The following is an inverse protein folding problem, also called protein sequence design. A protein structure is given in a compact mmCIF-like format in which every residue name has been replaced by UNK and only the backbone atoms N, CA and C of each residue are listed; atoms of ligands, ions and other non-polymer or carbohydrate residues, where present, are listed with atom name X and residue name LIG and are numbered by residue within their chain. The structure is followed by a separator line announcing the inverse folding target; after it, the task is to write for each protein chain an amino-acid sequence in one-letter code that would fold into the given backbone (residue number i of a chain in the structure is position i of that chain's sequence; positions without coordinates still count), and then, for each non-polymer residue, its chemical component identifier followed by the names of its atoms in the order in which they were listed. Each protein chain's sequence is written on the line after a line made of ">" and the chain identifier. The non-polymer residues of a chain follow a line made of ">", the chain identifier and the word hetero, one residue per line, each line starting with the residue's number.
data_IF_268429578540
#
_entry.id   IF_268429578540
#
_cell.length_a   1.000
_cell.length_b   1.000
_cell.length_c   1.000
_cell.angle_alpha   90.00
_cell.angle_beta   90.00
_cell.angle_gamma   90.00
#
_symmetry.space_group_name_H-M   'P 1'
#
loop_
_entity.id
_entity.type
_entity.pdbx_description
1 polymer ?
#
# COMPACT_ATOMS: atom_id res chain seq x y z
N UNK A 1 -10.22 4.09 -17.16
CA UNK A 1 -9.79 2.02 -17.35
C UNK A 1 -11.36 1.70 -17.32
N UNK A 2 -11.07 0.06 -16.85
CA UNK A 2 -12.33 -0.05 -16.40
C UNK A 2 -11.40 -1.75 -15.64
N UNK A 3 -11.89 -1.27 -14.25
CA UNK A 3 -11.46 -3.10 -13.86
C UNK A 3 -11.67 -4.39 -14.31
N UNK A 4 -11.27 -5.10 -14.59
CA UNK A 4 -11.52 -6.33 -15.28
C UNK A 4 -11.11 -7.58 -13.93
N UNK A 5 -12.74 -7.73 -13.70
CA UNK A 5 -12.40 -9.45 -12.83
C UNK A 5 -12.23 -10.47 -13.99
N UNK A 6 -11.23 -11.33 -14.11
CA UNK A 6 -11.06 -11.96 -14.82
C UNK A 6 -12.83 -12.97 -15.28
N UNK A 7 -12.80 -13.25 -16.17
CA UNK A 7 -14.07 -14.18 -17.12
C UNK A 7 -13.97 -15.31 -16.24
N UNK A 8 -13.31 -16.01 -16.10
CA UNK A 8 -12.44 -17.49 -15.75
C UNK A 8 -12.68 -17.42 -14.29
N UNK A 9 -12.79 -16.47 -13.24
CA UNK A 9 -12.70 -16.00 -11.48
C UNK A 9 -13.74 -16.92 -11.03
N UNK A 10 -13.18 -18.06 -10.59
CA UNK A 10 -14.42 -18.82 -9.44
C UNK A 10 -14.38 -18.75 -8.53
N UNK A 11 -12.99 -17.84 -8.06
CA UNK A 11 -13.01 -17.44 -6.62
C UNK A 11 -13.60 -16.25 -6.18
N UNK A 12 -14.68 -16.77 -5.24
CA UNK A 12 -15.71 -16.11 -4.77
C UNK A 12 -14.93 -14.25 -3.86
N UNK A 13 -14.12 -14.60 -2.99
CA UNK A 13 -13.17 -13.26 -2.78
C UNK A 13 -12.74 -12.64 -4.03
N UNK A 14 -12.18 -13.10 -4.72
CA UNK A 14 -11.91 -12.11 -6.63
C UNK A 14 -13.08 -11.85 -6.74
N UNK A 15 -14.44 -12.73 -6.95
CA UNK A 15 -15.32 -11.95 -7.67
C UNK A 15 -15.91 -10.76 -6.73
N UNK A 16 -15.99 -10.92 -5.41
CA UNK A 16 -16.61 -9.86 -4.35
C UNK A 16 -15.48 -8.79 -4.60
N UNK A 17 -14.14 -9.08 -4.38
CA UNK A 17 -13.02 -7.72 -5.12
C UNK A 17 -13.55 -7.00 -5.84
N UNK A 18 -13.34 -7.55 -7.10
CA UNK A 18 -13.37 -6.82 -8.36
C UNK A 18 -14.73 -6.19 -8.23
N UNK A 19 -16.03 -6.61 -7.96
CA UNK A 19 -17.71 -5.82 -8.02
C UNK A 19 -17.55 -5.12 -7.62
N UNK A 20 -16.71 -4.92 -6.13
CA UNK A 20 -16.62 -3.50 -5.47
C UNK A 20 -15.97 -2.68 -6.13
N UNK A 21 -15.21 -2.93 -6.51
CA UNK A 21 -13.78 -2.26 -7.59
C UNK A 21 -14.48 -1.54 -8.56
N UNK A 22 -15.48 -2.25 -9.21
CA UNK A 22 -16.14 -1.76 -10.44
C UNK A 22 -17.33 -0.76 -9.82
N UNK A 23 -18.09 -1.30 -8.91
CA UNK A 23 -18.32 0.21 -8.22
C UNK A 23 -18.07 1.09 -8.16
N UNK A 24 -17.02 1.02 -7.19
CA UNK A 24 -15.99 2.44 -7.15
C UNK A 24 -15.87 3.15 -8.44
N UNK A 25 -15.46 2.79 -9.54
CA UNK A 25 -14.88 2.86 -10.28
C UNK A 25 -16.24 3.70 -11.50
N UNK A 26 -17.52 3.13 -11.27
CA UNK A 26 -18.24 3.21 -12.41
C UNK A 26 -19.15 4.60 -11.48
N UNK A 27 -18.55 4.65 -10.49
CA UNK A 27 -19.57 6.06 -9.70
C UNK A 27 -18.58 6.78 -8.96
N UNK A 28 -17.66 7.11 -10.21
CA UNK A 28 -16.59 7.85 -9.81
C UNK A 28 -15.16 7.75 -9.03
N UNK A 29 -15.74 6.96 -7.99
CA UNK A 29 -14.71 7.01 -6.75
C UNK A 29 -13.57 6.93 -6.73
N UNK A 30 -13.25 5.80 -7.38
CA UNK A 30 -12.02 5.38 -8.04
C UNK A 30 -12.04 5.47 -9.35
N UNK A 31 -10.37 5.88 -9.52
CA UNK A 31 -9.87 5.91 -10.94
C UNK A 31 -8.84 5.11 -11.21
N UNK A 32 -8.75 4.15 -12.23
CA UNK A 32 -7.69 3.19 -12.77
C UNK A 32 -6.04 3.66 -13.53
N UNK A 33 -5.34 3.53 -13.81
CA UNK A 33 -4.54 3.60 -15.12
C UNK A 33 -4.77 2.73 -15.72
N UNK A 34 -3.97 3.71 -17.12
CA UNK A 34 -3.30 2.30 -18.21
C UNK A 34 -2.63 1.49 -17.97
N UNK A 35 -2.72 0.39 -17.35
CA UNK A 35 -1.57 -0.36 -16.67
C UNK A 35 -1.24 -1.79 -17.78
N UNK A 36 -2.24 -2.14 -19.11
CA UNK A 36 -1.93 -2.77 -19.80
C UNK A 36 -1.19 -2.60 -21.47
N UNK A 37 -0.34 -1.43 -21.71
CA UNK A 37 0.37 -0.77 -22.20
C UNK A 37 1.75 -1.20 -22.60
N UNK A 38 2.49 -1.86 -20.68
CA UNK A 38 3.90 -1.95 -21.37
C UNK A 38 3.82 -3.84 -21.01
N UNK A 39 5.05 -4.34 -21.73
CA UNK A 39 4.83 -5.87 -21.03
C UNK A 39 5.78 -5.90 -19.55
N UNK A 40 6.11 -5.32 -18.49
CA UNK A 40 6.46 -5.20 -17.46
C UNK A 40 5.64 -4.08 -16.24
N UNK A 41 5.18 -5.35 -15.36
CA UNK A 41 4.69 -4.71 -14.38
C UNK A 41 5.82 -4.43 -13.23
N UNK A 42 5.60 -3.70 -11.98
CA UNK A 42 6.19 -3.86 -11.03
C UNK A 42 5.25 -3.70 -9.80
N UNK A 43 5.42 -4.40 -8.98
CA UNK A 43 4.99 -4.31 -7.61
C UNK A 43 5.32 -4.83 -6.23
N UNK A 44 5.69 -3.12 -5.86
CA UNK A 44 6.13 -2.80 -4.15
C UNK A 44 5.05 -2.90 -3.57
N UNK A 45 6.29 -3.65 -2.28
CA UNK A 45 5.24 -3.69 -0.76
C UNK A 45 5.79 -3.60 0.22
N UNK A 46 4.93 -3.11 0.82
CA UNK A 46 5.44 -3.14 2.50
C UNK A 46 4.33 -3.34 3.96
N UNK A 47 4.74 -4.18 4.87
CA UNK A 47 3.78 -4.50 5.75
C UNK A 47 4.13 -3.95 7.42
N UNK A 48 3.22 -3.79 7.63
CA UNK A 48 3.38 -3.21 9.06
C UNK A 48 1.65 -3.49 10.08
N UNK A 49 1.73 -3.17 11.15
CA UNK A 49 0.98 -3.03 12.21
C UNK A 49 1.02 -4.30 13.41
N UNK A 50 2.35 -5.09 13.11
CA UNK A 50 2.55 -6.06 13.98
C UNK A 50 2.84 -6.02 15.71
N UNK A 51 2.72 -4.62 15.75
CA UNK A 51 2.84 -4.14 17.22
C UNK A 51 1.33 -4.38 17.99
N UNK A 52 1.34 -4.52 18.96
CA UNK A 52 0.21 -5.57 19.79
C UNK A 52 -0.86 -4.11 19.98
N UNK A 53 -0.61 -3.07 19.87
CA UNK A 53 -1.54 -1.62 19.98
C UNK A 53 -2.08 -1.01 19.01
N UNK A 54 -1.35 -1.52 17.72
CA UNK A 54 -2.69 -1.53 16.25
C UNK A 54 -3.73 -2.79 16.58
N UNK A 55 -5.00 -2.02 15.84
CA UNK A 55 -6.50 -3.29 15.68
C UNK A 55 -6.18 -3.34 14.56
N UNK A 56 -5.18 -3.30 13.32
CA UNK A 56 -5.26 -4.06 12.39
C UNK A 56 -3.95 -4.40 11.73
N UNK A 57 -3.72 -5.32 11.27
CA UNK A 57 -2.60 -5.82 10.34
C UNK A 57 -2.55 -5.04 8.75
N UNK A 58 -1.52 -3.98 8.24
CA UNK A 58 -1.61 -3.06 6.99
C UNK A 58 -0.15 -4.15 6.59
N UNK A 59 -0.62 -4.54 4.74
CA UNK A 59 -0.46 -4.97 3.73
C UNK A 59 -0.70 -3.49 2.63
N UNK A 60 0.50 -2.82 2.32
CA UNK A 60 0.52 -2.00 1.23
C UNK A 60 0.99 -2.13 -0.14
N UNK A 61 0.16 -1.76 -1.02
CA UNK A 61 1.28 -2.24 -2.36
C UNK A 61 0.94 -1.42 -3.70
N UNK A 62 2.28 -1.21 -4.17
CA UNK A 62 2.41 -0.24 -5.23
C UNK A 62 2.24 -0.54 -6.62
N UNK A 63 1.75 -1.18 -7.46
CA UNK A 63 1.36 -1.71 -8.88
C UNK A 63 1.14 -0.68 -9.53
N UNK A 64 2.70 -0.71 -10.59
CA UNK A 64 2.92 -0.01 -11.72
C UNK A 64 3.26 -0.21 -13.02
N UNK A 65 3.05 0.21 -14.04
CA UNK A 65 3.70 0.07 -15.31
C UNK A 65 5.23 0.50 -15.01
N UNK A 66 6.19 -0.41 -15.96
CA UNK A 66 7.74 -0.39 -16.14
C UNK A 66 8.12 1.39 -16.67
N UNK A 67 7.17 2.21 -17.57
CA UNK A 67 7.18 2.89 -17.71
C UNK A 67 7.15 4.21 -17.26
N UNK A 68 6.39 4.26 -16.78
CA UNK A 68 6.12 4.76 -14.97
C UNK A 68 6.79 5.19 -13.67
N UNK A 69 7.51 4.06 -13.45
CA UNK A 69 8.91 3.85 -12.82
C UNK A 69 9.40 4.56 -13.15
N UNK A 70 10.17 4.26 -14.84
CA UNK A 70 11.00 4.80 -15.28
C UNK A 70 11.38 6.11 -15.80
N UNK A 71 10.31 6.93 -15.68
CA UNK A 71 10.25 8.00 -16.53
C UNK A 71 10.28 9.44 -15.95
N UNK A 72 9.37 10.19 -15.19
CA UNK A 72 9.61 11.37 -14.84
C UNK A 72 9.74 11.56 -13.35
N UNK A 73 8.95 10.28 -12.38
CA UNK A 73 9.92 10.25 -10.96
C UNK A 73 11.05 9.59 -10.70
N UNK A 74 11.88 8.84 -12.11
CA UNK A 74 12.88 8.51 -11.40
C UNK A 74 14.00 9.51 -11.58
N UNK A 75 13.61 10.70 -12.62
CA UNK A 75 14.21 11.68 -12.81
C UNK A 75 14.09 12.52 -11.58
N UNK A 76 12.90 12.35 -10.78
CA UNK A 76 12.69 13.73 -9.54
C UNK A 76 13.31 12.98 -8.93
N UNK A 77 13.32 11.29 -8.21
CA UNK A 77 13.76 11.25 -7.56
C UNK A 77 15.44 11.24 -7.09
N UNK A 78 16.11 10.47 -8.25
CA UNK A 78 17.65 11.31 -8.12
C UNK A 78 17.71 12.62 -8.03
N UNK A 79 16.97 13.81 -8.54
CA UNK A 79 17.42 14.90 -7.86
C UNK A 79 17.16 15.42 -6.54
N UNK A 80 16.01 14.49 -5.82
CA UNK A 80 15.51 14.62 -4.75
C UNK A 80 16.23 13.96 -3.58
N UNK A 81 16.98 13.08 -3.98
CA UNK A 81 18.57 12.15 -3.09
C UNK A 81 19.35 13.14 -3.16
N UNK A 82 20.18 13.34 -4.21
CA UNK A 82 21.21 14.40 -4.93
C UNK A 82 20.87 15.82 -3.55
N UNK A 83 19.69 16.40 -3.37
CA UNK A 83 19.22 17.26 -2.85
C UNK A 83 19.46 17.36 -1.54
N UNK A 84 18.62 15.88 -0.94
CA UNK A 84 18.60 15.91 0.56
C UNK A 84 18.83 14.48 0.96
N UNK A 85 19.11 13.42 0.51
CA UNK A 85 19.41 12.29 1.03
C UNK A 85 21.01 11.62 0.55
N UNK A 86 21.72 12.62 0.29
CA UNK A 86 23.00 12.67 -0.48
C UNK A 86 23.69 11.29 0.42
N UNK A 87 23.73 11.34 1.55
CA UNK A 87 24.08 10.23 2.56
C UNK A 87 23.75 8.59 2.21
N UNK A 88 22.96 8.40 1.23
CA UNK A 88 22.15 7.06 0.77
C UNK A 88 20.99 6.70 2.18
N UNK A 89 20.60 7.53 2.79
CA UNK A 89 19.84 7.46 4.10
C UNK A 89 18.32 6.69 3.38
N UNK A 90 17.71 5.72 3.77
CA UNK A 90 16.32 5.04 3.63
C UNK A 90 15.26 5.80 3.56
N UNK A 91 14.61 6.08 2.97
CA UNK A 91 13.40 6.95 3.34
C UNK A 91 12.13 5.71 3.57
N UNK A 92 11.70 5.91 5.20
CA UNK A 92 10.96 5.03 5.80
C UNK A 92 9.76 6.02 6.92
N UNK A 93 8.50 5.90 6.90
CA UNK A 93 7.96 6.35 7.97
C UNK A 93 8.37 6.39 9.14
N UNK A 94 8.97 4.97 10.01
CA UNK A 94 9.10 5.26 11.33
C UNK A 94 10.20 6.42 11.30
N UNK A 95 11.30 6.62 10.80
CA UNK A 95 12.52 6.97 10.15
C UNK A 95 12.25 8.91 9.75
N UNK A 96 11.14 9.04 9.72
CA UNK A 96 10.52 10.84 9.52
C UNK A 96 11.17 11.92 10.94
N UNK A 97 11.34 11.60 11.57
CA UNK A 97 11.84 12.38 12.76
C UNK A 97 13.38 13.06 12.23
N UNK A 98 14.03 12.47 11.94
CA UNK A 98 14.89 13.25 10.57
C UNK A 98 15.10 14.42 9.81
N UNK A 99 15.66 15.44 9.96
CA UNK A 99 15.18 16.76 9.52
C UNK A 99 15.48 16.45 7.90
N UNK A 100 17.05 15.56 7.66
CA UNK A 100 16.29 15.50 5.80
C UNK A 100 16.05 14.67 5.63
N UNK A 101 15.27 14.00 5.87
CA UNK A 101 14.26 12.91 5.19
C UNK A 101 12.37 13.98 5.66
N UNK A 102 12.53 14.58 6.34
CA UNK A 102 11.34 15.66 6.22
C UNK A 102 11.69 16.57 5.39
N UNK A 103 12.68 17.19 4.74
CA UNK A 103 12.77 17.76 3.61
C UNK A 103 12.77 17.48 2.84
N UNK A 104 13.18 16.06 2.23
CA UNK A 104 12.89 14.59 1.43
C UNK A 104 11.53 14.93 1.12
N UNK A 105 10.50 14.57 2.27
CA UNK A 105 8.79 14.05 2.25
C UNK A 105 7.97 14.51 1.15
N UNK A 106 8.02 15.66 1.00
CA UNK A 106 6.80 16.59 0.36
C UNK A 106 7.54 16.34 -1.24
N UNK A 107 8.77 16.82 -1.69
CA UNK A 107 9.19 16.47 -3.04
C UNK A 107 8.90 14.96 -3.06
N UNK A 108 9.20 14.05 -2.34
CA UNK A 108 9.29 12.41 -2.76
C UNK A 108 7.47 12.17 -2.77
N UNK A 109 6.71 12.36 -2.18
CA UNK A 109 4.95 12.46 -2.49
C UNK A 109 5.05 12.86 -3.60
N UNK A 110 5.61 14.12 -4.13
CA UNK A 110 4.94 14.78 -5.14
C UNK A 110 5.42 14.15 -6.34
N UNK A 111 6.91 13.68 -6.27
CA UNK A 111 7.08 12.60 -7.46
C UNK A 111 6.45 11.31 -7.87
N UNK A 112 6.68 10.88 -6.77
CA UNK A 112 5.48 9.90 -6.56
C UNK A 112 4.01 10.01 -7.12
N UNK A 113 3.33 10.77 -6.90
CA UNK A 113 2.02 10.91 -7.68
C UNK A 113 2.51 10.90 -8.95
N UNK A 114 3.49 11.46 -9.84
CA UNK A 114 3.63 10.84 -11.61
C UNK A 114 4.03 9.59 -11.53
N UNK A 115 3.99 8.40 -10.73
CA UNK A 115 3.91 7.20 -11.15
C UNK A 115 2.38 6.96 -12.15
N UNK A 116 2.78 5.93 -13.21
CA UNK A 116 1.08 5.70 -13.37
C UNK A 116 1.40 4.17 -12.58
N UNK A 117 0.08 3.94 -11.87
CA UNK A 117 0.05 3.14 -10.80
C UNK A 117 -1.37 3.24 -10.30
N UNK A 118 -1.31 2.25 -8.91
CA UNK A 118 -1.95 2.21 -7.82
C UNK A 118 -1.73 1.43 -6.87
N UNK A 119 -2.06 2.74 -5.93
CA UNK A 119 -1.60 2.47 -4.32
C UNK A 119 -2.87 2.00 -3.61
N UNK A 120 -2.69 0.76 -3.55
CA UNK A 120 -3.51 -0.32 -2.36
C UNK A 120 -3.21 0.03 -0.95
N UNK A 121 -3.83 0.36 0.09
CA UNK A 121 -3.42 0.06 1.38
C UNK A 121 -4.50 -1.05 1.86
N UNK A 122 -3.95 -2.39 2.05
CA UNK A 122 -5.37 -3.12 2.85
C UNK A 122 -5.39 -3.30 4.76
N UNK A 123 -6.31 -2.94 5.41
CA UNK A 123 -6.70 -3.26 6.51
C UNK A 123 -7.09 -4.05 7.20
N UNK A 124 -6.22 -5.00 7.63
CA UNK A 124 -7.21 -6.27 8.03
C UNK A 124 -7.53 -6.35 9.51
N UNK A 125 -8.68 -6.53 9.84
CA UNK A 125 -8.90 -6.53 11.34
C UNK A 125 -7.32 -7.75 11.72
N UNK A 126 -7.39 -7.14 13.09
CA UNK A 126 -6.44 -8.42 13.99
C UNK A 126 -6.74 -9.75 14.12
N UNK A 127 -8.66 -9.80 14.58
CA UNK A 127 -9.40 -10.62 14.59
C UNK A 127 -8.91 -11.85 13.60
N UNK A 128 -8.90 -11.42 12.04
CA UNK A 128 -8.52 -12.18 11.41
C UNK A 128 -7.26 -12.25 10.56
N UNK A 129 -6.49 -11.59 11.27
CA UNK A 129 -4.71 -11.22 10.45
C UNK A 129 -4.14 -13.02 10.89
N UNK A 130 -4.56 -13.96 11.75
CA UNK A 130 -4.02 -14.87 11.92
C UNK A 130 -4.86 -16.15 10.52
N UNK A 131 -5.99 -15.63 10.51
CA UNK A 131 -6.46 -16.53 9.54
C UNK A 131 -5.96 -16.32 8.05
N UNK A 132 -6.14 -17.82 7.34
CA UNK A 132 -5.49 -17.80 5.89
C UNK A 132 -6.65 -17.32 4.48
N UNK A 133 -8.05 -16.51 5.35
CA UNK A 133 -8.93 -16.50 4.88
C UNK A 133 -9.59 -17.33 3.80
N UNK A 134 -9.65 -18.59 4.31
CA UNK A 134 -9.84 -19.76 3.77
C UNK A 134 -9.33 -20.51 2.68
N UNK A 135 -7.53 -19.89 2.23
CA UNK A 135 -6.51 -20.22 1.57
C UNK A 135 -5.85 -21.20 2.03
N UNK A 136 -5.76 -22.23 1.65
CA UNK A 136 -4.36 -23.29 1.93
C UNK A 136 -3.41 -22.88 0.55
N UNK A 137 -2.74 -22.56 1.00
CA UNK A 137 -1.00 -22.57 0.40
C UNK A 137 -0.37 -24.21 1.01
N UNK A 138 0.79 -24.17 0.47
CA UNK A 138 1.53 -25.43 1.18
C UNK A 138 1.59 -25.46 2.46
N UNK A 139 2.47 -26.10 2.58
CA UNK A 139 3.15 -26.38 4.38
C UNK A 139 4.66 -26.04 4.24
N UNK A 140 4.72 -24.92 3.94
CA UNK A 140 6.38 -24.66 3.70
C UNK A 140 7.13 -24.21 4.91
N UNK A 141 8.26 -25.33 4.87
CA UNK A 141 8.98 -26.04 6.41
C UNK A 141 9.58 -24.61 6.84
N UNK A 142 9.92 -23.41 6.13
CA UNK A 142 10.97 -22.33 6.38
C UNK A 142 9.75 -21.34 7.37
N UNK A 143 7.76 -21.19 7.44
CA UNK A 143 7.60 -20.07 8.18
C UNK A 143 6.57 -20.73 9.31
N UNK A 144 7.31 -20.07 10.27
CA UNK A 144 5.75 -20.40 11.33
C UNK A 144 4.54 -19.72 10.87
N UNK A 145 3.54 -20.84 11.44
CA UNK A 145 2.09 -20.32 11.58
C UNK A 145 1.83 -19.15 11.03
N UNK A 146 2.28 -17.94 12.00
CA UNK A 146 2.01 -16.70 12.17
C UNK A 146 2.55 -16.21 10.38
N UNK A 147 3.96 -15.89 10.27
CA UNK A 147 4.46 -15.25 9.03
C UNK A 147 3.74 -16.32 7.64
N UNK A 148 3.45 -17.66 7.91
CA UNK A 148 2.99 -17.91 6.52
C UNK A 148 1.36 -17.29 6.10
N UNK A 149 0.50 -17.04 7.57
CA UNK A 149 -0.94 -16.77 7.21
C UNK A 149 -0.70 -15.33 6.92
N UNK A 150 0.40 -14.25 7.17
CA UNK A 150 0.72 -13.07 6.73
C UNK A 150 1.38 -13.32 5.14
N UNK A 151 2.16 -14.12 4.62
CA UNK A 151 2.27 -14.28 3.77
C UNK A 151 1.37 -14.99 3.02
N UNK A 152 0.47 -15.46 3.02
CA UNK A 152 -0.92 -16.12 2.53
C UNK A 152 -1.73 -14.89 2.22
N UNK A 153 -1.87 -13.83 3.08
CA UNK A 153 -2.93 -12.35 3.10
C UNK A 153 -2.17 -10.97 1.97
N UNK A 154 -0.43 -11.25 2.29
CA UNK A 154 0.43 -10.64 1.46
C UNK A 154 -0.01 -11.13 -0.22
N UNK A 155 0.58 -12.05 -0.76
CA UNK A 155 0.44 -12.96 -2.01
C UNK A 155 -1.24 -12.79 -1.67
N UNK A 156 -2.44 -13.00 -1.67
CA UNK A 156 -3.74 -13.00 -1.86
C UNK A 156 -3.81 -11.28 -2.45
N UNK A 157 -4.10 -10.66 -1.66
CA UNK A 157 -4.35 -9.51 -2.11
C UNK A 157 -3.03 -8.98 -3.01
N UNK A 158 -1.95 -8.94 -3.31
CA UNK A 158 -1.63 -8.56 -4.19
C UNK A 158 -1.86 -9.61 -5.81
N UNK A 159 -2.39 -10.36 -5.34
CA UNK A 159 -2.59 -11.47 -6.69
C UNK A 159 -4.01 -10.86 -6.87
N UNK A 160 -5.09 -10.36 -6.11
CA UNK A 160 -6.16 -9.48 -6.29
C UNK A 160 -5.80 -9.05 -7.23
N UNK A 161 -4.76 -7.68 -6.84
CA UNK A 161 -4.53 -6.05 -7.65
C UNK A 161 -4.03 -6.71 -8.59
N UNK A 162 -3.38 -7.23 -8.92
CA UNK A 162 -2.40 -7.53 -9.99
C UNK A 162 -3.64 -8.29 -11.36
N UNK A 163 -4.64 -9.21 -10.65
CA UNK A 163 -5.51 -9.70 -11.89
C UNK A 163 -6.40 -8.86 -12.29
N UNK A 164 -6.57 -7.66 -11.26
CA UNK A 164 -7.64 -6.42 -11.97
C UNK A 164 -7.23 -5.92 -13.06
N UNK A 165 -5.35 -5.56 -13.00
CA UNK A 165 -5.10 -4.56 -13.65
C UNK A 165 -4.24 -4.78 -14.72
N UNK A 166 -3.44 -6.25 -14.92
CA UNK A 166 -2.53 -6.97 -15.61
C UNK A 166 -3.59 -7.28 -16.55
N UNK A 167 -2.96 -7.88 -17.60
CA UNK A 167 -3.66 -8.86 -19.34
C UNK A 167 -2.75 -9.71 -19.55
N UNK A 168 -3.22 -10.48 -20.79
CA UNK A 168 -1.82 -11.82 -20.85
C UNK A 168 -0.94 -11.05 -21.89
N UNK A 169 0.44 -11.89 -21.07
CA UNK A 169 1.95 -11.47 -21.75
C UNK A 169 2.52 -10.50 -21.20
N UNK A 170 1.78 -9.99 -19.72
CA UNK A 170 2.56 -8.84 -18.88
C UNK A 170 3.35 -10.02 -18.08
N UNK A 171 4.95 -9.54 -17.46
CA UNK A 171 5.82 -9.83 -17.02
C UNK A 171 5.41 -9.48 -15.11
N UNK A 172 5.45 -9.85 -13.87
CA UNK A 172 5.89 -9.48 -12.48
C UNK A 172 6.91 -9.45 -12.23
N UNK A 173 7.47 -7.94 -11.64
CA UNK A 173 9.00 -7.58 -10.55
C UNK A 173 8.07 -7.57 -9.47
N UNK A 174 7.63 -8.41 -8.53
CA UNK A 174 7.21 -8.17 -7.01
C UNK A 174 8.65 -7.97 -6.20
N UNK A 175 8.61 -6.60 -5.61
CA UNK A 175 9.37 -6.09 -4.38
C UNK A 175 9.19 -6.06 -3.28
N UNK A 176 9.42 -6.40 -2.23
CA UNK A 176 9.50 -6.44 -0.53
C UNK A 176 10.70 -5.64 0.19
N UNK A 177 10.71 -5.41 1.03
CA UNK A 177 11.99 -4.57 1.79
C UNK A 177 11.81 -6.42 2.57
N UNK A 178 13.11 -6.04 3.31
CA UNK A 178 13.99 -7.44 4.29
C UNK A 178 12.75 -7.32 5.17
N UNK A 179 12.56 -8.42 5.32
CA UNK A 179 11.42 -8.76 6.34
C UNK A 179 11.24 -10.31 6.84
N UNK A 180 10.86 -10.40 8.29
CA UNK A 180 10.40 -12.01 7.91
C UNK A 180 9.86 -13.56 7.24
N UNK A 181 9.54 -12.31 5.62
CA UNK A 181 8.63 -13.21 5.04
C UNK A 181 10.14 -13.75 3.82
N UNK A 182 11.02 -13.05 4.10
CA UNK A 182 12.32 -13.12 2.92
C UNK A 182 13.18 -13.24 4.13
N UNK A 183 13.35 -13.36 5.23
CA UNK A 183 14.63 -13.36 6.03
C UNK A 183 15.91 -14.65 5.50
N UNK A 184 15.57 -15.31 4.59
CA UNK A 184 16.51 -16.06 4.47
C UNK A 184 16.28 -16.61 2.99
N UNK A 185 17.45 -17.32 2.33
CA UNK A 185 17.18 -17.58 0.80
C UNK A 185 15.79 -18.80 0.66
N UNK A 186 16.28 -19.65 1.79
CA UNK A 186 14.87 -20.55 1.81
C UNK A 186 13.62 -20.11 1.68
N UNK A 187 13.45 -19.16 3.18
CA UNK A 187 12.10 -18.26 2.84
C UNK A 187 11.86 -17.55 1.90
N UNK A 188 13.10 -17.15 0.93
CA UNK A 188 12.48 -16.58 -0.19
C UNK A 188 12.45 -17.09 -1.14
N UNK A 189 12.45 -18.32 -1.51
CA UNK A 189 11.88 -19.15 -2.40
C UNK A 189 10.84 -19.53 -2.17
N UNK A 190 10.44 -20.56 -0.78
CA UNK A 190 9.50 -20.69 -0.35
C UNK A 190 8.34 -19.52 -0.60
N UNK A 191 8.31 -18.30 -0.13
CA UNK A 191 7.94 -16.79 -0.87
C UNK A 191 7.20 -16.98 -1.78
N UNK A 192 8.29 -16.82 -3.22
CA UNK A 192 8.15 -17.19 -4.38
C UNK A 192 7.50 -18.10 -4.80
N UNK A 193 7.12 -18.86 -4.61
CA UNK A 193 6.09 -20.26 -4.43
C UNK A 193 5.03 -19.77 -4.05
N UNK A 194 4.92 -19.58 -2.70
CA UNK A 194 3.05 -19.05 -2.54
C UNK A 194 2.33 -18.10 -3.18
N UNK A 195 3.31 -16.95 -3.48
CA UNK A 195 3.40 -15.81 -4.42
C UNK A 195 2.77 -16.67 -5.72
N UNK A 196 3.45 -17.17 -6.06
CA UNK A 196 3.34 -18.04 -7.74
C UNK A 196 2.33 -18.38 -7.65
N UNK A 197 1.85 -19.44 -6.79
CA UNK A 197 0.65 -20.26 -6.59
C UNK A 197 -0.80 -19.29 -6.42
N UNK A 198 -0.64 -18.34 -6.08
CA UNK A 198 -1.77 -17.60 -5.53
C UNK A 198 -1.99 -16.48 -6.69
N UNK A 199 -0.74 -16.45 -7.36
CA UNK A 199 -1.15 -15.48 -8.49
C UNK A 199 -1.62 -16.46 -10.17
N UNK A 200 -1.13 -17.86 -10.14
CA UNK A 200 -1.40 -18.63 -10.80
C UNK A 200 -3.03 -18.91 -10.65
N UNK A 201 -3.35 -19.17 -9.68
CA UNK A 201 -4.98 -19.36 -9.24
C UNK A 201 -5.90 -17.92 -9.80
N UNK A 202 -5.17 -16.80 -9.55
CA UNK A 202 -5.82 -15.41 -9.31
C UNK A 202 -5.72 -14.74 -11.15
N UNK A 203 -4.72 -15.27 -11.79
CA UNK A 203 -4.45 -14.77 -12.82
C UNK A 203 -4.79 -16.18 -14.33
N UNK A 204 -5.89 -16.23 -14.21
CA UNK A 204 -5.73 -17.03 -15.16
C UNK A 204 -5.37 -17.05 -17.06
N UNK A 205 -5.45 -15.80 -17.10
CA UNK A 205 -4.43 -15.79 -18.50
C UNK A 205 -3.05 -15.96 -18.70
N UNK A 206 -2.17 -16.21 -17.37
CA UNK A 206 -0.99 -16.66 -16.81
C UNK A 206 -0.01 -15.73 -16.94
N UNK A 207 1.25 -15.84 -16.25
CA UNK A 207 1.94 -14.24 -16.25
C UNK A 207 3.08 -15.03 -16.92
N UNK A 208 4.10 -14.49 -17.76
CA UNK A 208 5.14 -15.37 -18.26
C UNK A 208 6.51 -15.16 -17.56
N UNK A 209 6.82 -14.45 -16.80
CA UNK A 209 7.30 -14.47 -15.96
C UNK A 209 7.21 -13.76 -14.68
N UNK A 210 7.59 -14.37 -13.91
CA UNK A 210 7.07 -13.48 -12.17
C UNK A 210 8.61 -13.41 -11.30
N UNK A 211 9.00 -12.24 -10.63
CA UNK A 211 10.57 -12.58 -9.76
C UNK A 211 10.22 -11.82 -8.51
N UNK A 212 10.96 -12.52 -7.38
CA UNK A 212 10.08 -11.83 -6.35
C UNK A 212 11.63 -11.28 -5.82
N UNK A 213 12.07 -9.64 -5.54
CA UNK A 213 12.90 -9.07 -5.49
C UNK A 213 13.28 -8.51 -3.95
N UNK A 214 14.31 -8.42 -3.54
CA UNK A 214 14.22 -7.97 -2.19
C UNK A 214 15.09 -6.42 -2.36
N UNK A 215 14.46 -5.55 -2.09
CA UNK A 215 14.50 -3.92 -2.48
C UNK A 215 15.60 -4.00 -2.00
N UNK A 216 15.97 -3.92 -0.64
CA UNK A 216 17.81 -3.82 -0.35
C UNK A 216 19.22 -4.84 -1.02
N UNK A 217 18.66 -5.51 -1.88
CA UNK A 217 19.77 -6.53 -2.87
C UNK A 217 20.20 -5.68 -4.09
N UNK A 218 19.15 -4.45 -4.38
CA UNK A 218 19.45 -4.11 -6.06
C UNK A 218 19.92 -2.70 -6.03
N UNK A 219 21.42 -3.33 -6.94
CA UNK A 219 22.10 -1.83 -7.19
C UNK A 219 21.96 -1.01 -8.27
N UNK A 220 20.55 -0.24 -8.13
CA UNK A 220 20.18 0.44 -8.99
C UNK A 220 19.43 2.30 -8.54
N UNK A 221 20.65 2.29 -7.60
CA UNK A 221 20.77 3.38 -6.85
C UNK A 221 19.31 3.75 -5.83
N UNK A 222 19.40 2.77 -5.60
CA UNK A 222 18.10 2.70 -4.67
C UNK A 222 16.80 2.88 -4.66
N UNK A 223 16.33 2.37 -6.45
CA UNK A 223 15.34 2.91 -6.93
C UNK A 223 13.84 1.82 -6.30
N UNK A 224 14.14 0.14 -5.81
CA UNK A 224 13.55 -0.53 -5.55
C UNK A 224 13.67 -0.37 -3.41
N UNK A 225 14.36 0.62 -2.85
CA UNK A 225 14.19 0.79 -1.54
C UNK A 225 13.02 2.00 -1.91
N UNK A 226 13.35 2.96 -2.51
CA UNK A 226 12.49 3.97 -2.68
C UNK A 226 10.94 3.68 -3.28
N UNK A 227 10.99 2.76 -4.28
CA UNK A 227 9.48 2.37 -4.16
C UNK A 227 8.82 1.81 -3.50
N UNK A 228 9.45 0.79 -2.60
CA UNK A 228 9.14 0.44 -1.19
C UNK A 228 8.89 1.18 -0.07
N UNK A 229 9.41 2.54 0.15
CA UNK A 229 9.02 3.61 1.21
C UNK A 229 7.46 3.87 0.57
N UNK A 230 7.20 3.86 -0.58
CA UNK A 230 5.60 4.61 -0.81
C UNK A 230 4.48 3.94 -0.20
N UNK A 231 4.69 2.68 -0.08
CA UNK A 231 3.50 1.42 0.71
C UNK A 231 4.12 1.89 1.96
N UNK A 232 5.22 1.74 2.21
CA UNK A 232 5.63 2.01 3.85
C UNK A 232 5.45 3.56 4.47
N UNK A 233 5.54 4.24 3.77
CA UNK A 233 4.81 5.41 3.96
C UNK A 233 3.23 6.13 4.16
N UNK A 234 2.75 5.22 3.13
CA UNK A 234 1.00 5.00 3.34
C UNK A 234 0.77 4.00 4.50
N UNK A 235 1.09 3.10 4.71
CA UNK A 235 1.05 1.76 5.40
C UNK A 235 1.07 2.38 6.61
N UNK A 236 2.14 3.18 7.16
CA UNK A 236 2.45 4.00 8.45
C UNK A 236 1.55 5.05 9.27
N UNK A 237 1.48 5.78 8.23
CA UNK A 237 0.46 7.00 7.67
C UNK A 237 -1.35 6.31 8.32
N UNK A 238 -1.48 5.43 7.60
CA UNK A 238 -2.92 4.78 7.43
C UNK A 238 -2.75 3.90 9.28
N UNK A 239 -1.81 3.55 9.65
CA UNK A 239 -2.03 2.70 10.99
C UNK A 239 -1.60 3.84 12.00
N UNK A 240 -1.76 4.71 11.98
CA UNK A 240 -1.82 5.61 12.75
C UNK A 240 -3.09 6.86 13.02
N UNK A 241 -3.04 6.60 11.64
CA UNK A 241 -4.85 6.79 11.76
C UNK A 241 -5.87 5.75 12.19
N UNK A 242 -6.17 4.77 11.46
CA UNK A 242 -6.78 3.72 12.61
C UNK A 242 -6.37 3.68 13.68
N UNK A 243 -5.36 3.26 14.18
CA UNK A 243 -5.55 3.62 15.92
C UNK A 243 -5.58 4.37 16.80
N UNK A 244 -6.07 5.61 16.00
CA UNK A 244 -6.80 6.67 16.17
C UNK A 244 -8.22 6.94 16.66
N UNK A 245 -8.60 5.73 15.74
CA UNK A 245 -10.04 6.03 15.50
C UNK A 245 -10.37 4.41 15.89
N UNK A 246 -10.76 4.72 17.62
CA UNK A 246 -11.29 3.48 18.35
C UNK A 246 -12.62 2.20 17.35
N UNK A 247 -12.34 1.02 17.44
CA UNK A 247 -12.49 0.12 16.46
C UNK A 247 -14.46 0.28 16.00
N UNK A 248 -14.79 0.33 17.56
CA UNK A 248 -16.48 1.29 17.38
C UNK A 248 -16.31 2.13 16.34
N UNK A 249 -15.57 3.06 15.97
CA UNK A 249 -15.67 4.50 15.22
C UNK A 249 -15.58 4.00 13.86
N UNK A 250 -15.27 3.47 13.18
CA UNK A 250 -15.22 2.66 11.90
C UNK A 250 -17.05 2.07 11.70
N UNK A 251 -17.69 2.90 10.76
CA UNK A 251 -19.15 2.39 10.29
C UNK A 251 -18.67 1.17 9.52
N UNK A 252 -19.66 -0.18 10.04
CA UNK A 252 -19.76 -1.32 9.30
C UNK A 252 -20.43 -1.38 8.05
N UNK A 253 -21.02 0.09 7.19
CA UNK A 253 -21.40 0.17 6.16
C UNK A 253 -19.88 0.53 5.23
N UNK A 254 -20.37 -0.26 4.10
CA UNK A 254 -19.58 -0.30 2.74
C UNK A 254 -19.06 0.87 2.36
N UNK A 255 -19.91 2.15 2.25
CA UNK A 255 -19.59 3.37 2.36
C UNK A 255 -18.45 4.12 3.74
N UNK A 256 -17.25 3.99 3.82
CA UNK A 256 -16.15 4.65 4.39
C UNK A 256 -16.51 6.24 4.85
N UNK A 257 -16.68 6.81 5.48
CA UNK A 257 -16.66 8.16 5.86
C UNK A 257 -15.72 8.30 6.53
N UNK A 258 -14.06 8.75 6.56
CA UNK A 258 -13.37 8.93 7.34
C UNK A 258 -13.76 9.97 8.13
N UNK A 259 -14.07 9.74 9.53
CA UNK A 259 -14.05 10.60 10.73
C UNK A 259 -13.27 11.56 10.87
N UNK A 260 -13.27 12.87 11.43
CA UNK A 260 -12.28 14.00 12.06
C UNK A 260 -11.57 13.28 13.23
N UNK A 261 -10.27 13.35 13.19
CA UNK A 261 -9.96 12.62 13.84
C UNK A 261 -9.27 13.46 15.01
N UNK A 262 -8.55 12.42 16.16
CA UNK A 262 -8.37 13.07 17.44
C UNK A 262 -6.64 13.49 16.66
N UNK A 263 -5.92 14.23 17.39
CA UNK A 263 -4.64 15.42 17.46
C UNK A 263 -3.63 13.87 16.44
N UNK A 264 -3.67 13.95 15.52
CA UNK A 264 -2.47 13.16 14.39
C UNK A 264 -0.93 14.08 14.65
N UNK A 265 -0.17 13.24 14.18
CA UNK A 265 1.09 14.07 13.80
C UNK A 265 1.10 14.66 12.92
N UNK A 266 1.83 15.31 12.50
CA UNK A 266 2.20 16.52 11.54
C UNK A 266 2.26 15.84 10.22
N UNK A 267 3.43 14.48 10.35
CA UNK A 267 3.78 13.59 9.18
C UNK A 267 2.72 12.45 9.05
N UNK A 268 2.01 12.13 9.41
CA UNK A 268 0.76 11.37 9.25
C UNK A 268 -0.65 12.66 8.45
N UNK A 269 -0.82 13.50 8.82
CA UNK A 269 -0.98 14.33 7.98
C UNK A 269 -1.02 14.66 6.85
N UNK A 270 0.45 14.83 6.52
CA UNK A 270 0.67 15.18 5.39
C UNK A 270 1.19 13.88 4.35
N UNK A 271 1.27 12.85 5.35
CA UNK A 271 1.12 11.71 4.08
C UNK A 271 -0.28 11.36 3.36
N UNK A 272 -1.32 11.24 4.49
CA UNK A 272 -3.05 10.96 4.27
C UNK A 272 -3.21 12.15 3.62
N UNK A 273 -3.05 13.34 3.87
CA UNK A 273 -3.38 14.54 2.67
C UNK A 273 -3.36 14.08 1.36
N UNK A 274 -1.75 13.82 1.06
CA UNK A 274 -1.18 13.26 -0.03
C UNK A 274 -2.19 12.13 -0.97
N UNK A 275 -2.18 11.17 0.04
CA UNK A 275 -2.86 9.80 -0.48
C UNK A 275 -4.19 10.13 -0.81
N UNK A 276 -5.16 11.25 -0.09
CA UNK A 276 -6.49 11.25 0.13
C UNK A 276 -6.56 12.47 -1.50
N UNK A 277 -5.87 13.00 -2.06
CA UNK A 277 -5.73 13.59 -3.36
C UNK A 277 -5.13 13.31 -4.13
N UNK A 278 -4.81 12.01 -4.61
CA UNK A 278 -4.20 11.76 -5.18
C UNK A 278 -5.43 11.61 -6.80
N UNK A 279 -5.22 12.54 -7.70
CA UNK A 279 -6.02 12.65 -8.82
C UNK A 279 -5.40 12.56 -10.39
N UNK A 280 -4.29 11.91 -10.29
CA UNK A 280 -2.99 12.15 -11.22
C UNK A 280 -2.83 10.61 -11.68
N UNK A 281 -1.73 10.28 -12.21
CA UNK A 281 -1.69 9.01 -13.16
C UNK A 281 -1.29 7.69 -12.07
N UNK A 282 -1.04 7.64 -10.46
CA UNK A 282 -1.12 7.55 -9.34
C UNK A 282 -2.60 7.37 -8.43
N UNK A 283 -3.23 6.56 -8.40
CA UNK A 283 -4.35 6.32 -8.05
C UNK A 283 -4.55 5.67 -6.66
N UNK A 284 -5.28 5.84 -5.15
CA UNK A 284 -5.02 5.67 -3.82
C UNK A 284 -6.16 4.54 -3.85
N UNK A 285 -6.36 3.77 -3.10
CA UNK A 285 -7.12 2.98 -2.32
C UNK A 285 -6.91 2.51 -1.34
N UNK A 286 -8.36 2.71 0.02
CA UNK A 286 -7.70 1.74 1.36
C UNK A 286 -8.93 0.65 1.09
N UNK A 287 -8.52 -0.32 1.66
CA UNK A 287 -9.18 -1.61 1.54
C UNK A 287 -9.46 -1.96 2.83
N UNK A 288 -10.74 -2.07 3.95
CA UNK A 288 -10.57 -2.71 4.72
C UNK A 288 -11.24 -4.24 5.15
N UNK A 289 -10.79 -4.95 5.74
CA UNK A 289 -11.21 -6.52 5.82
C UNK A 289 -11.60 -6.70 6.82
N UNK A 290 -12.64 -6.97 7.36
CA UNK A 290 -13.37 -7.50 8.76
C UNK A 290 -14.48 -8.62 8.52
N UNK A 291 -14.36 -9.25 10.08
CA UNK A 291 -15.22 -10.32 10.17
C UNK A 291 -16.44 -10.19 10.30
N UNK A 292 -17.03 -10.64 8.99
CA UNK A 292 -18.38 -10.76 9.00
C UNK A 292 -19.12 -11.99 9.52
N UNK A 293 -20.47 -11.82 9.84
CA UNK A 293 -21.77 -13.10 9.89
C UNK A 293 -21.72 -14.02 8.83
N UNK A 294 -21.06 -13.59 7.35
CA UNK A 294 -21.27 -14.75 6.29
C UNK A 294 -19.71 -14.65 6.01
N UNK A 295 -18.97 -14.97 6.91
CA UNK A 295 -17.23 -14.79 6.40
C UNK A 295 -16.64 -13.50 7.06
N UNK A 296 -16.17 -12.61 5.47
CA UNK A 296 -15.38 -11.57 5.29
C UNK A 296 -16.07 -10.43 4.81
N UNK A 297 -16.14 -9.10 5.16
CA UNK A 297 -16.25 -8.30 4.91
C UNK A 297 -15.47 -6.94 4.36
N UNK A 298 -15.30 -6.79 2.79
CA UNK A 298 -14.50 -6.27 2.54
C UNK A 298 -15.02 -4.25 2.49
N UNK A 299 -14.46 -3.74 2.63
CA UNK A 299 -15.32 -2.43 2.50
C UNK A 299 -14.18 -1.14 1.63
N UNK A 300 -14.30 -0.61 0.85
CA UNK A 300 -13.58 0.17 0.25
C UNK A 300 -13.71 1.92 0.56
N UNK A 301 -12.22 2.39 0.60
CA UNK A 301 -12.46 3.80 0.70
C UNK A 301 -11.63 4.66 -0.70
N UNK A 302 -12.28 5.46 -1.17
CA UNK A 302 -11.57 6.36 -1.77
C UNK A 302 -11.52 7.29 -0.60
N UNK A 303 -9.83 7.77 -0.09
CA UNK A 303 -9.94 8.61 1.21
C UNK A 303 -10.46 10.09 0.55
N UNK A 304 -11.44 10.00 0.51
CA UNK A 304 -12.09 11.51 -0.15
C UNK A 304 -12.13 12.40 0.97
N UNK A 305 -11.52 13.36 1.39
CA UNK A 305 -11.06 14.51 2.24
C UNK A 305 -12.31 15.57 2.15
N UNK A 306 -13.30 15.18 2.95
CA UNK A 306 -14.36 17.03 3.55
C UNK A 306 -13.41 16.98 4.69
N UNK A 307 -12.75 18.03 4.49
CA UNK A 307 -12.33 18.50 5.51
C UNK A 307 -13.91 19.74 5.69
N UNK A 308 -14.41 18.92 6.87
CA UNK A 308 -15.30 19.51 7.67
C UNK A 308 -15.34 21.04 7.31
N UNK A 309 -16.17 21.91 7.45
CA UNK A 309 -15.87 23.66 7.51
C UNK A 309 -15.86 23.35 8.94
N UNK A 310 -14.44 23.77 8.93
CA UNK A 310 -14.14 23.75 10.71
C UNK A 310 -14.65 25.30 11.04
N UNK A 311 -15.98 25.41 11.39
CA UNK A 311 -15.98 26.38 12.06
C UNK A 311 -15.38 26.74 13.19
N UNK A 312 -14.51 27.89 13.08
CA UNK A 312 -13.78 28.07 13.54
C UNK A 312 -13.66 27.70 15.43
N UNK A 313 -13.05 26.79 15.48
CA UNK A 313 -12.72 26.08 16.69
C UNK A 313 -11.29 26.18 17.11
N UNK A 314 -10.59 26.84 16.90
CA UNK A 314 -9.02 27.00 17.54
C UNK A 314 -8.94 26.23 18.81
N UNK A 315 -9.21 25.12 18.56
CA UNK A 315 -8.32 24.45 20.07
C UNK A 315 -6.86 24.56 20.20
N UNK A 316 -6.37 25.88 20.67
CA UNK A 316 -4.69 25.94 20.61
C UNK A 316 -4.26 25.38 22.15
N UNK A 317 -4.09 24.06 21.71
CA UNK A 317 -3.77 23.37 22.53
C UNK A 317 -1.70 23.53 21.88
N UNK A 318 -0.79 23.69 22.50
CA UNK A 318 0.59 23.82 22.63
C UNK A 318 1.00 22.94 21.56
N UNK A 319 1.83 23.00 20.75
CA UNK A 319 2.66 21.86 19.50
C UNK A 319 3.34 20.97 20.30
N UNK A 320 3.31 19.62 20.23
CA UNK A 320 4.34 18.74 20.26
C UNK A 320 5.41 19.25 19.84
N UNK A 321 7.19 19.44 20.86
CA UNK A 321 8.08 19.56 20.50
C UNK A 321 8.56 19.04 19.28
N UNK A 322 7.50 17.39 18.99
CA UNK A 322 8.22 17.07 17.57
C UNK A 322 7.25 17.55 16.37
N UNK A 323 6.23 18.33 16.55
CA UNK A 323 5.19 18.79 15.42
C UNK A 323 5.69 20.40 15.35
N UNK A 324 6.65 20.89 16.30
CA UNK A 324 7.30 22.39 16.05
C UNK A 324 8.61 22.06 15.01
N UNK A 325 9.13 21.03 15.16
CA UNK A 325 10.00 21.20 13.89
C UNK A 325 9.29 20.49 12.87
N UNK A 326 8.25 19.89 12.34
CA UNK A 326 7.81 19.70 11.23
C UNK A 326 7.20 21.22 10.98
N UNK A 327 6.55 22.04 11.84
CA UNK A 327 5.50 22.83 11.17
C UNK A 327 6.83 24.26 10.56
N UNK A 328 7.90 24.22 11.60
CA UNK A 328 9.10 24.85 10.71
C UNK A 328 9.83 24.32 8.98
N UNK A 329 9.80 23.29 9.15
CA UNK A 329 10.33 22.66 7.87
C UNK A 329 8.91 22.92 6.96
N UNK A 330 7.60 22.36 7.11
CA UNK A 330 6.44 22.81 6.00
C UNK A 330 6.10 24.17 6.09
N UNK A 331 6.58 25.24 6.76
CA UNK A 331 6.42 26.72 6.47
C UNK A 331 7.90 27.00 5.50
N UNK A 332 8.56 26.10 5.10
CA UNK A 332 9.93 26.88 4.38
C UNK A 332 9.52 26.14 2.45
N UNK A 333 7.94 25.58 2.66
CA UNK A 333 7.93 25.34 1.21
C UNK A 333 6.50 25.98 0.70
#
# INVERSE_FOLDING_TARGET
>A
MIWQTPQAAVDELQIQFGQQIAYGESNGLVRFPDLRRDSDLVLAADYSGDHQSSGYQLLTFLLADRPGVLSEWESERISIRNKYLDDGRRHAFKSLNDAQRQKALVPFLKASSRINGVLLCVAIDKEMAASNLGYSVGDPSAFKPRVLAKLTQVALFGSLLVSGLATTGQNLMWLTDEDEIVSNEQSQIEAGNVIGCLLDRMCPFGMPKIQLGIAGKFDDGRRAEDLCAIPDLVGGAVAECLTSIDKLGIPRSTNIVTPTLKRQKMKTNIIHSWFSTLDGPLSGMLCLVRPHESGVLLSFANPGLTLGDAGVARLWLPPDKSDEKWQRSSKAW
#
